data_IF_128788412869
#
_entry.id   IF_128788412869
#
_cell.length_a   1.000
_cell.length_b   1.000
_cell.length_c   1.000
_cell.angle_alpha   90.00
_cell.angle_beta   90.00
_cell.angle_gamma   90.00
#
_symmetry.space_group_name_H-M   'P 1'
#
loop_
_entity.id
_entity.type
_entity.pdbx_description
1 polymer ?
#
# COMPACT_ATOMS: atom_id res chain seq x y z
N UNK A 1 -4.13 9.37 20.05
CA UNK A 1 -3.66 11.01 19.01
C UNK A 1 -2.41 10.30 18.36
N UNK A 2 -2.07 11.19 17.23
CA UNK A 2 -0.96 11.20 16.32
C UNK A 2 0.21 10.96 17.29
N UNK A 3 1.43 10.30 17.45
CA UNK A 3 2.47 10.61 18.00
C UNK A 3 3.18 11.22 16.91
N UNK A 4 3.42 12.30 16.84
CA UNK A 4 4.36 13.24 15.69
C UNK A 4 5.73 13.70 16.01
N UNK A 5 6.09 13.28 16.87
CA UNK A 5 7.18 13.37 17.83
C UNK A 5 8.81 13.18 17.46
N UNK A 6 8.50 12.24 17.08
CA UNK A 6 10.23 11.56 16.60
C UNK A 6 9.73 10.36 15.25
N UNK A 7 10.34 10.28 14.17
CA UNK A 7 10.35 9.28 13.64
C UNK A 7 10.69 8.04 14.21
N UNK A 8 10.62 7.01 13.94
CA UNK A 8 11.51 5.93 14.60
C UNK A 8 12.53 5.57 14.10
N UNK A 9 13.60 5.55 14.77
CA UNK A 9 15.18 5.32 14.33
C UNK A 9 14.96 3.48 13.41
N UNK A 10 15.94 3.26 12.61
CA UNK A 10 16.11 1.92 11.82
C UNK A 10 16.22 0.93 13.38
N UNK A 11 16.61 1.39 14.64
CA UNK A 11 16.86 0.50 15.07
C UNK A 11 15.86 0.02 16.07
N UNK A 12 14.67 1.22 16.08
CA UNK A 12 13.63 0.67 16.92
C UNK A 12 12.38 -0.09 15.52
N UNK A 13 12.64 0.36 14.65
CA UNK A 13 11.81 -0.35 13.63
C UNK A 13 12.25 -2.10 13.96
N UNK A 14 13.95 -2.29 13.54
CA UNK A 14 14.41 -3.68 14.12
C UNK A 14 13.67 -4.27 14.98
N UNK A 15 13.59 -3.84 16.07
CA UNK A 15 13.46 -4.29 17.32
C UNK A 15 11.62 -4.49 17.35
N UNK A 16 10.40 -4.08 16.88
CA UNK A 16 9.44 -3.99 16.67
C UNK A 16 8.87 -5.16 15.81
N UNK A 17 8.04 -5.98 16.84
CA UNK A 17 7.18 -7.10 16.14
C UNK A 17 5.43 -6.31 15.68
N UNK A 18 5.24 -6.63 14.59
CA UNK A 18 4.42 -6.56 13.89
C UNK A 18 3.65 -7.61 13.69
N UNK A 19 2.19 -7.78 13.91
CA UNK A 19 0.97 -8.58 13.37
C UNK A 19 0.26 -7.18 12.29
N UNK A 20 -0.20 -7.71 11.28
CA UNK A 20 -0.80 -7.07 10.20
C UNK A 20 -1.60 -7.96 9.65
N UNK A 21 -2.33 -7.22 9.33
CA UNK A 21 -3.64 -7.57 8.33
C UNK A 21 -4.09 -6.75 7.52
N UNK A 22 -3.68 -7.45 6.21
CA UNK A 22 -3.71 -7.07 4.94
C UNK A 22 -5.42 -7.76 3.87
N UNK A 23 -5.98 -6.63 3.43
CA UNK A 23 -7.04 -7.08 2.52
C UNK A 23 -7.21 -7.25 0.98
N UNK A 24 -7.53 -8.60 0.51
CA UNK A 24 -6.74 -8.83 -1.17
C UNK A 24 -8.45 -8.88 -1.62
N UNK A 25 -9.08 -8.35 -2.82
CA UNK A 25 -10.00 -8.75 -3.86
C UNK A 25 -9.38 -9.55 -5.01
N UNK A 26 -10.10 -10.57 -6.04
CA UNK A 26 -9.91 -10.62 -7.16
C UNK A 26 -9.13 -10.03 -8.00
N UNK A 27 -8.74 -8.41 -8.10
CA UNK A 27 -8.60 -8.15 -8.75
C UNK A 27 -6.53 -7.74 -8.02
N UNK A 28 -6.20 -8.27 -7.47
CA UNK A 28 -5.44 -8.15 -6.04
C UNK A 28 -4.23 -9.60 -6.65
N UNK A 29 -5.23 -10.24 -8.02
CA UNK A 29 -4.40 -11.66 -8.43
C UNK A 29 -3.64 -11.07 -9.61
N UNK A 30 -2.47 -11.53 -9.29
CA UNK A 30 -1.42 -11.54 -10.37
C UNK A 30 -0.90 -12.74 -11.01
N UNK A 31 -0.83 -13.09 -12.44
CA UNK A 31 -0.71 -14.27 -12.95
C UNK A 31 1.03 -13.77 -12.89
N UNK A 32 2.05 -15.13 -12.93
CA UNK A 32 3.20 -14.91 -12.69
C UNK A 32 3.89 -16.29 -13.63
N UNK A 33 4.97 -15.59 -14.02
CA UNK A 33 5.64 -17.08 -14.62
C UNK A 33 7.22 -17.44 -14.07
N UNK A 34 7.27 -18.96 -13.87
CA UNK A 34 8.05 -19.48 -13.45
C UNK A 34 9.04 -20.50 -14.23
N UNK A 35 10.02 -20.27 -14.37
CA UNK A 35 10.98 -21.40 -15.20
C UNK A 35 12.23 -21.69 -14.08
N UNK A 36 12.07 -23.30 -13.64
CA UNK A 36 12.74 -23.89 -12.99
C UNK A 36 14.30 -24.13 -13.66
N UNK A 37 15.27 -23.87 -13.19
CA UNK A 37 16.77 -23.78 -13.21
C UNK A 37 17.13 -25.50 -13.35
N UNK A 38 16.61 -26.58 -12.44
CA UNK A 38 16.93 -27.42 -11.79
C UNK A 38 18.65 -27.36 -12.05
N UNK A 39 18.99 -26.55 -11.13
CA UNK A 39 20.24 -27.16 -10.34
C UNK A 39 21.58 -26.53 -11.90
N UNK A 40 21.27 -25.63 -13.04
CA UNK A 40 21.66 -25.42 -14.07
C UNK A 40 22.75 -24.52 -13.51
N UNK A 41 22.49 -23.38 -13.02
CA UNK A 41 22.98 -22.42 -12.25
C UNK A 41 24.19 -23.17 -11.73
N UNK A 42 24.16 -24.26 -11.27
CA UNK A 42 25.27 -24.44 -9.97
C UNK A 42 26.21 -25.57 -10.57
N UNK A 43 26.45 -25.68 -12.10
CA UNK A 43 27.35 -26.25 -12.82
C UNK A 43 28.49 -25.29 -13.00
N UNK A 44 29.35 -26.25 -12.85
CA UNK A 44 30.97 -26.06 -13.13
C UNK A 44 31.75 -26.55 -13.88
N UNK A 45 32.65 -26.30 -14.47
CA UNK A 45 33.72 -26.95 -14.71
C UNK A 45 34.60 -28.12 -14.45
N UNK A 46 33.98 -28.56 -12.99
CA UNK A 46 34.67 -29.43 -12.24
C UNK A 46 33.52 -30.37 -12.00
N UNK A 47 32.10 -30.15 -11.98
CA UNK A 47 31.26 -31.06 -11.37
C UNK A 47 29.91 -31.57 -12.59
N UNK A 48 30.70 -30.66 -14.19
CA UNK A 48 29.18 -30.90 -15.26
C UNK A 48 28.72 -32.49 -15.52
N UNK A 49 29.48 -33.55 -14.93
CA UNK A 49 29.23 -34.64 -15.24
C UNK A 49 28.76 -35.52 -14.30
N UNK A 50 28.91 -34.48 -13.05
CA UNK A 50 28.04 -35.20 -12.17
C UNK A 50 26.73 -34.51 -12.12
N UNK A 51 26.03 -33.94 -13.00
CA UNK A 51 24.76 -33.50 -12.91
C UNK A 51 23.72 -34.39 -13.87
N UNK A 52 24.39 -35.60 -14.00
CA UNK A 52 23.91 -37.02 -14.82
C UNK A 52 22.25 -36.91 -14.58
N UNK A 53 21.33 -36.25 -13.16
CA UNK A 53 20.17 -36.06 -13.21
C UNK A 53 19.74 -35.31 -14.46
N UNK A 54 20.60 -34.66 -15.13
CA UNK A 54 19.95 -33.91 -16.46
C UNK A 54 19.86 -34.99 -17.81
N UNK A 55 20.86 -36.19 -17.26
CA UNK A 55 20.08 -37.34 -18.16
C UNK A 55 19.05 -37.59 -18.40
N UNK A 56 17.98 -37.47 -17.45
CA UNK A 56 16.63 -37.32 -17.24
C UNK A 56 15.72 -36.64 -18.47
N UNK A 57 17.16 -35.63 -18.71
CA UNK A 57 16.63 -34.48 -20.32
C UNK A 57 17.38 -35.26 -22.22
N UNK A 58 17.79 -36.54 -21.64
CA UNK A 58 17.98 -36.88 -22.60
C UNK A 58 16.35 -37.16 -23.41
N UNK A 59 16.63 -36.41 -24.38
CA UNK A 59 14.97 -36.69 -24.99
C UNK A 59 13.87 -35.61 -24.60
N UNK A 60 14.18 -35.34 -23.88
CA UNK A 60 13.56 -34.46 -22.90
C UNK A 60 13.45 -33.00 -22.50
N UNK A 61 13.87 -31.96 -23.77
CA UNK A 61 13.98 -30.71 -23.69
C UNK A 61 13.39 -29.84 -22.76
N UNK A 62 11.83 -30.97 -22.76
CA UNK A 62 10.74 -30.47 -22.03
C UNK A 62 10.85 -30.55 -20.50
N UNK A 63 11.41 -31.41 -20.32
CA UNK A 63 11.97 -30.87 -18.63
C UNK A 63 11.90 -29.15 -18.00
N UNK A 64 12.67 -28.56 -19.25
CA UNK A 64 12.61 -27.10 -18.35
C UNK A 64 11.24 -26.81 -19.06
N UNK A 65 10.50 -26.44 -18.13
CA UNK A 65 8.82 -25.68 -18.52
C UNK A 65 8.89 -24.61 -17.80
N UNK A 66 7.95 -23.94 -18.45
CA UNK A 66 7.50 -22.49 -17.58
C UNK A 66 6.28 -22.89 -17.44
N UNK A 67 6.40 -22.67 -15.55
CA UNK A 67 5.07 -22.95 -14.63
C UNK A 67 4.17 -21.51 -14.82
N UNK A 68 2.93 -21.74 -14.68
CA UNK A 68 1.98 -20.47 -14.69
C UNK A 68 1.63 -20.56 -13.27
N UNK A 69 1.55 -19.03 -12.52
CA UNK A 69 0.89 -19.60 -11.38
C UNK A 69 -0.33 -18.57 -11.02
N UNK A 70 -1.01 -18.91 -9.71
CA UNK A 70 -1.61 -17.25 -9.59
C UNK A 70 -1.06 -16.95 -8.16
N UNK A 71 -0.84 -15.74 -7.78
CA UNK A 71 -0.05 -14.79 -6.78
C UNK A 71 -0.61 -13.94 -6.17
N UNK A 72 -0.86 -13.67 -4.91
CA UNK A 72 -1.00 -12.39 -4.20
C UNK A 72 0.48 -12.10 -3.51
N UNK A 73 0.35 -10.77 -3.43
CA UNK A 73 1.58 -10.68 -3.06
C UNK A 73 1.27 -9.45 -1.60
N UNK A 74 2.36 -9.96 -0.58
CA UNK A 74 2.13 -9.10 0.20
C UNK A 74 2.31 -8.18 0.10
N UNK A 75 2.57 -6.73 1.13
CA UNK A 75 3.10 -5.31 1.28
C UNK A 75 4.25 -5.77 1.63
N UNK A 76 5.16 -7.02 2.29
CA UNK A 76 6.29 -6.89 3.03
C UNK A 76 7.01 -8.22 2.28
N UNK A 77 8.17 -8.27 2.36
CA UNK A 77 9.08 -9.62 2.48
C UNK A 77 9.50 -9.80 3.31
N UNK A 78 10.36 -10.73 3.44
CA UNK A 78 11.05 -11.69 4.76
C UNK A 78 9.74 -11.43 5.91
N UNK A 79 8.78 -12.27 5.81
CA UNK A 79 7.88 -12.21 7.20
C UNK A 79 8.17 -13.55 7.64
N UNK A 80 8.07 -13.23 8.91
CA UNK A 80 8.24 -14.60 9.99
C UNK A 80 7.78 -15.83 9.30
N UNK A 81 8.45 -16.86 10.00
CA UNK A 81 8.30 -18.94 9.40
C UNK A 81 7.47 -18.78 10.04
N UNK A 82 6.13 -18.14 10.11
CA UNK A 82 4.41 -18.63 10.96
C UNK A 82 4.05 -18.42 9.72
N UNK A 83 2.94 -19.82 9.21
CA UNK A 83 1.74 -20.06 8.29
C UNK A 83 0.65 -18.72 8.69
N UNK A 84 0.33 -17.73 7.46
CA UNK A 84 -0.59 -16.29 7.95
C UNK A 84 -1.95 -17.40 8.32
N UNK A 85 -2.44 -16.52 8.78
CA UNK A 85 -4.07 -16.88 9.04
C UNK A 85 -4.81 -16.13 8.08
N UNK A 86 -5.74 -16.69 7.47
CA UNK A 86 -6.58 -16.52 6.27
C UNK A 86 -8.34 -16.24 6.20
N UNK A 87 -9.01 -15.76 5.96
CA UNK A 87 -10.41 -15.19 5.79
C UNK A 87 -10.92 -14.83 4.78
N UNK A 88 -11.77 -15.34 4.47
CA UNK A 88 -12.45 -15.05 3.40
C UNK A 88 -14.23 -14.70 3.81
N UNK A 89 -14.79 -13.24 3.01
CA UNK A 89 -16.04 -12.45 4.32
C UNK A 89 -15.95 -12.74 5.40
N UNK A 90 -14.51 -12.71 6.40
CA UNK A 90 -14.69 -12.37 7.65
C UNK A 90 -14.71 -14.06 8.23
N UNK A 91 -14.79 -14.98 7.47
CA UNK A 91 -14.93 -16.38 7.84
C UNK A 91 -13.28 -17.14 7.70
N UNK A 92 -12.63 -17.94 8.56
CA UNK A 92 -11.66 -18.64 8.51
C UNK A 92 -11.73 -19.45 7.24
N UNK A 93 -10.74 -19.15 6.18
CA UNK A 93 -10.64 -19.58 4.72
C UNK A 93 -10.23 -21.73 4.74
N UNK A 94 -11.11 -22.01 5.72
CA UNK A 94 -10.78 -23.55 5.49
C UNK A 94 -11.25 -24.58 4.23
N UNK A 95 -12.66 -24.10 3.32
CA UNK A 95 -13.10 -24.66 2.22
C UNK A 95 -13.25 -23.62 1.53
N UNK A 96 -13.71 -24.02 0.31
CA UNK A 96 -13.77 -23.15 -1.26
C UNK A 96 -15.05 -23.74 -1.99
N UNK A 97 -15.70 -22.77 -2.55
CA UNK A 97 -16.93 -23.22 -3.81
C UNK A 97 -16.24 -22.74 -5.09
N UNK A 98 -16.33 -23.17 -5.93
CA UNK A 98 -16.21 -22.64 -7.43
C UNK A 98 -17.69 -23.66 -8.21
N UNK A 99 -17.32 -22.55 -9.46
CA UNK A 99 -18.31 -23.47 -10.21
C UNK A 99 -17.92 -24.17 -11.58
N UNK A 100 -18.14 -25.55 -11.75
CA UNK A 100 -17.13 -25.62 -13.09
C UNK A 100 -18.47 -26.69 -14.23
N UNK A 101 -17.92 -26.51 -15.81
CA UNK A 101 -18.76 -26.96 -16.49
C UNK A 101 -18.50 -28.34 -16.42
N UNK A 102 -19.54 -29.20 -16.11
CA UNK A 102 -18.93 -30.43 -16.38
C UNK A 102 -20.32 -31.33 -17.46
N UNK A 103 -19.84 -31.79 -18.11
CA UNK A 103 -20.83 -32.82 -19.00
C UNK A 103 -21.57 -33.60 -18.40
N UNK A 104 -22.91 -33.35 -18.84
CA UNK A 104 -23.73 -34.36 -17.74
C UNK A 104 -24.39 -35.93 -18.47
N UNK A 105 -23.17 -36.22 -19.14
CA UNK A 105 -23.23 -37.21 -19.92
C UNK A 105 -24.19 -37.80 -20.95
N UNK A 106 -24.64 -36.91 -21.64
CA UNK A 106 -24.96 -36.46 -22.59
C UNK A 106 -24.32 -35.38 -23.54
N UNK A 107 -23.76 -35.27 -23.34
CA UNK A 107 -22.73 -34.20 -24.34
C UNK A 107 -22.91 -32.81 -24.01
N UNK A 108 -24.10 -32.47 -23.00
CA UNK A 108 -24.25 -30.38 -22.99
C UNK A 108 -23.60 -30.55 -21.26
N UNK A 109 -22.44 -29.18 -21.58
CA UNK A 109 -21.84 -28.99 -20.31
C UNK A 109 -23.19 -28.38 -19.23
N UNK A 110 -23.16 -28.67 -18.13
CA UNK A 110 -24.05 -27.64 -16.76
C UNK A 110 -22.66 -27.23 -16.07
N UNK A 111 -23.61 -26.31 -15.42
CA UNK A 111 -22.77 -25.71 -14.38
C UNK A 111 -23.03 -26.57 -12.89
N UNK A 112 -21.85 -27.02 -12.30
CA UNK A 112 -21.81 -27.70 -11.31
C UNK A 112 -20.84 -26.99 -10.04
N UNK A 113 -21.79 -26.67 -9.25
CA UNK A 113 -21.17 -26.33 -7.67
C UNK A 113 -19.87 -27.72 -7.20
N UNK A 114 -18.89 -27.16 -7.23
CA UNK A 114 -17.63 -28.26 -6.67
C UNK A 114 -17.15 -27.34 -4.95
N UNK A 115 -16.87 -27.98 -4.39
CA UNK A 115 -16.24 -27.54 -3.02
C UNK A 115 -15.13 -28.77 -2.76
N UNK A 116 -14.15 -27.70 -1.57
CA UNK A 116 -13.08 -28.53 -1.46
C UNK A 116 -11.91 -27.59 -0.11
N UNK A 117 -11.62 -28.59 0.31
CA UNK A 117 -10.90 -27.79 1.85
C UNK A 117 -9.43 -27.66 1.01
N UNK A 118 -9.15 -26.32 1.58
CA UNK A 118 -8.16 -25.70 1.25
C UNK A 118 -6.95 -26.25 2.13
N UNK A 119 -6.01 -26.77 1.82
CA UNK A 119 -4.18 -27.23 1.70
C UNK A 119 -3.53 -26.34 1.89
N UNK A 120 -3.28 -25.35 3.05
CA UNK A 120 -2.30 -24.36 3.65
C UNK A 120 -1.25 -24.71 3.41
N UNK A 121 0.22 -24.71 3.01
CA UNK A 121 0.81 -24.81 2.87
C UNK A 121 2.05 -23.89 3.17
N UNK A 122 3.55 -24.18 3.58
CA UNK A 122 4.76 -22.70 3.71
C UNK A 122 5.82 -23.47 3.34
N UNK A 123 6.83 -22.76 2.34
CA UNK A 123 8.05 -23.46 1.90
C UNK A 123 8.83 -22.34 1.63
N UNK A 124 10.21 -22.68 2.32
CA UNK A 124 11.09 -21.22 2.60
C UNK A 124 11.64 -21.79 1.25
N UNK A 125 12.22 -20.54 0.71
CA UNK A 125 12.82 -20.09 -0.45
C UNK A 125 14.30 -20.48 -0.04
N UNK A 126 14.75 -20.52 1.70
CA UNK A 126 16.56 -20.65 1.89
C UNK A 126 16.76 -21.67 2.45
N UNK A 127 15.48 -22.70 2.83
CA UNK A 127 15.65 -24.37 2.68
C UNK A 127 15.84 -25.27 1.81
N UNK A 128 14.63 -24.76 0.88
CA UNK A 128 14.30 -25.78 0.05
C UNK A 128 14.20 -25.50 -1.55
N UNK A 129 14.61 -24.02 -1.46
CA UNK A 129 15.27 -23.48 -2.94
C UNK A 129 14.17 -22.75 -3.52
N UNK A 130 14.19 -21.91 -4.58
CA UNK A 130 13.06 -21.23 -5.22
C UNK A 130 12.18 -22.21 -6.65
N UNK A 131 13.37 -23.50 -7.16
CA UNK A 131 12.59 -24.68 -7.77
C UNK A 131 10.96 -25.57 -6.83
N UNK A 132 12.08 -25.61 -5.89
CA UNK A 132 10.65 -25.97 -4.66
C UNK A 132 9.05 -25.12 -4.38
N UNK A 133 9.75 -23.91 -4.29
CA UNK A 133 8.99 -22.59 -3.61
C UNK A 133 8.26 -22.72 -4.38
N UNK A 134 8.59 -22.70 -6.24
CA UNK A 134 7.81 -22.01 -7.42
C UNK A 134 7.00 -23.29 -7.72
N UNK A 135 7.65 -24.48 -7.45
CA UNK A 135 6.67 -25.81 -8.40
C UNK A 135 5.27 -25.58 -8.64
N UNK A 136 4.74 -26.72 -9.58
CA UNK A 136 3.31 -26.40 -10.08
C UNK A 136 2.93 -26.86 -8.51
N UNK A 137 1.71 -26.20 -7.89
CA UNK A 137 0.38 -26.84 -7.20
C UNK A 137 -0.51 -27.54 -7.43
N UNK A 138 -0.74 -28.16 -5.81
CA UNK A 138 -2.18 -28.68 -5.88
C UNK A 138 -3.47 -27.49 -6.06
N UNK A 139 -4.08 -28.59 -6.71
CA UNK A 139 -5.62 -27.37 -7.54
C UNK A 139 -6.13 -26.43 -6.04
N UNK A 140 -6.19 -27.26 -4.86
CA UNK A 140 -6.54 -26.66 -3.65
C UNK A 140 -5.46 -26.11 -3.09
N UNK A 141 -4.90 -26.07 -3.18
CA UNK A 141 -3.07 -25.33 -2.31
C UNK A 141 -3.24 -24.36 -1.98
N UNK A 142 -3.11 -23.21 -0.82
CA UNK A 142 -1.91 -22.39 -0.69
C UNK A 142 -0.99 -22.78 0.05
N UNK A 143 0.39 -22.05 -1.22
CA UNK A 143 1.51 -21.89 -0.32
C UNK A 143 1.98 -20.67 -0.39
N UNK A 144 2.40 -20.53 1.24
CA UNK A 144 3.10 -19.62 1.25
C UNK A 144 4.02 -19.39 0.80
N UNK A 145 5.18 -18.48 0.78
CA UNK A 145 6.39 -18.28 0.52
C UNK A 145 6.77 -16.88 1.75
N UNK A 146 7.33 -17.35 2.50
CA UNK A 146 7.68 -15.95 3.74
C UNK A 146 8.86 -15.34 3.49
N UNK A 147 9.68 -15.35 2.68
CA UNK A 147 11.08 -14.79 2.03
C UNK A 147 10.48 -13.36 1.13
N UNK A 148 9.69 -13.87 0.46
CA UNK A 148 8.85 -13.15 -0.73
C UNK A 148 8.07 -12.48 -0.48
N UNK A 149 7.49 -12.74 0.68
CA UNK A 149 5.98 -12.70 1.01
C UNK A 149 4.73 -12.65 0.08
N UNK A 150 4.89 -13.83 -0.29
CA UNK A 150 3.91 -14.22 -1.34
C UNK A 150 3.22 -15.41 -0.95
N UNK A 151 1.53 -15.40 -1.78
CA UNK A 151 0.48 -16.73 -1.59
C UNK A 151 0.26 -17.24 -3.11
N UNK A 152 0.93 -18.22 -3.22
CA UNK A 152 0.76 -18.64 -4.51
C UNK A 152 -0.71 -19.80 -4.24
N UNK A 153 -1.50 -19.49 -5.42
CA UNK A 153 -2.67 -20.11 -5.36
C UNK A 153 -3.04 -21.26 -6.41
N UNK A 154 -3.45 -22.59 -5.76
CA UNK A 154 -4.07 -23.64 -6.71
C UNK A 154 -4.61 -23.34 -7.92
N UNK A 155 -5.46 -24.19 -8.64
CA UNK A 155 -6.21 -23.50 -9.82
C UNK A 155 -8.06 -23.85 -8.86
N UNK A 156 -8.47 -24.55 -8.35
CA UNK A 156 -9.27 -24.80 -7.51
C UNK A 156 -9.88 -23.05 -6.55
N UNK A 157 -8.50 -22.69 -5.94
CA UNK A 157 -8.53 -21.70 -5.17
C UNK A 157 -8.75 -20.56 -5.64
N UNK A 158 -7.85 -20.00 -7.22
CA UNK A 158 -7.92 -19.24 -7.43
C UNK A 158 -9.51 -19.38 -8.75
N UNK A 159 -10.06 -20.06 -8.68
CA UNK A 159 -11.06 -20.49 -9.66
C UNK A 159 -12.35 -19.59 -8.15
N UNK A 160 -12.51 -20.09 -7.45
CA UNK A 160 -12.96 -19.69 -5.93
C UNK A 160 -12.79 -18.16 -5.67
N UNK A 161 -11.53 -17.66 -5.84
CA UNK A 161 -11.38 -16.50 -5.45
C UNK A 161 -11.74 -15.48 -6.93
N UNK A 162 -12.17 -16.16 -7.62
CA UNK A 162 -12.60 -15.01 -9.12
C UNK A 162 -13.81 -15.02 -9.08
N UNK A 163 -14.58 -15.98 -8.51
CA UNK A 163 -16.36 -16.03 -8.39
C UNK A 163 -16.55 -15.05 -7.87
N UNK A 164 -15.72 -15.05 -6.21
CA UNK A 164 -15.95 -14.17 -4.79
C UNK A 164 -16.12 -13.11 -4.96
N UNK A 165 -16.99 -12.33 -4.58
CA UNK A 165 -16.91 -10.82 -4.33
C UNK A 165 -16.70 -10.48 -2.79
N UNK A 166 -16.02 -11.25 -2.23
CA UNK A 166 -15.87 -11.55 -0.87
C UNK A 166 -14.18 -11.05 -0.57
N UNK A 167 -13.82 -10.59 0.36
CA UNK A 167 -12.60 -10.09 0.57
C UNK A 167 -11.65 -10.89 1.21
N UNK A 168 -10.36 -11.05 0.63
CA UNK A 168 -9.42 -12.30 1.31
C UNK A 168 -9.08 -11.52 2.41
N UNK A 169 -8.91 -11.59 3.62
CA UNK A 169 -8.00 -11.20 4.37
C UNK A 169 -7.17 -12.10 4.82
N UNK A 170 -5.57 -11.61 5.15
CA UNK A 170 -4.24 -12.13 5.30
C UNK A 170 -3.99 -11.66 6.56
N UNK A 171 -3.52 -12.24 7.56
CA UNK A 171 -3.04 -11.84 9.01
C UNK A 171 -1.57 -12.80 9.11
N UNK A 172 -0.66 -12.03 9.53
CA UNK A 172 0.58 -12.29 9.50
C UNK A 172 1.46 -11.64 10.48
N UNK A 173 2.52 -11.59 11.25
CA UNK A 173 3.64 -11.45 11.76
C UNK A 173 4.81 -11.05 11.00
N UNK A 174 5.49 -9.63 11.27
CA UNK A 174 6.88 -9.17 10.45
C UNK A 174 7.60 -9.13 11.77
N UNK A 175 8.93 -9.40 11.79
CA UNK A 175 9.62 -9.19 12.91
C UNK A 175 11.29 -8.50 12.86
N UNK A 176 11.35 -9.01 10.63
CA UNK A 176 12.52 -8.33 10.26
C UNK A 176 12.44 -7.40 9.68
N UNK A 177 13.01 -6.00 10.03
CA UNK A 177 12.68 -4.73 8.87
C UNK A 177 14.14 -4.64 7.97
N UNK A 178 14.09 -4.20 6.85
CA UNK A 178 15.17 -3.51 6.03
C UNK A 178 15.04 -2.14 6.17
N UNK A 179 16.19 -1.87 5.71
CA UNK A 179 16.02 -0.25 5.37
C UNK A 179 15.29 0.43 4.13
N UNK A 180 13.94 1.20 4.47
CA UNK A 180 13.44 1.86 3.12
C UNK A 180 12.05 1.13 3.34
N UNK A 181 11.55 -0.16 4.39
CA UNK A 181 10.03 -0.52 4.73
C UNK A 181 9.71 0.47 5.23
N UNK A 182 8.18 0.25 4.64
CA UNK A 182 7.29 0.98 5.53
C UNK A 182 6.37 0.72 6.70
N UNK A 183 6.40 1.61 7.30
CA UNK A 183 5.77 1.67 8.83
C UNK A 183 4.33 0.90 8.51
N UNK A 184 3.97 -0.29 9.02
CA UNK A 184 2.59 -0.60 9.00
C UNK A 184 1.84 -0.23 9.58
N UNK A 185 2.02 0.90 10.54
CA UNK A 185 0.70 1.98 11.25
C UNK A 185 0.40 3.03 10.70
N UNK A 186 0.94 3.37 9.02
CA UNK A 186 0.37 3.90 8.19
C UNK A 186 -0.49 3.67 6.84
N UNK A 187 -0.57 2.41 7.06
CA UNK A 187 -1.67 1.66 5.87
C UNK A 187 -1.94 0.74 6.38
N UNK A 188 -1.90 0.03 7.53
CA UNK A 188 -2.35 -1.71 7.95
C UNK A 188 -3.63 -1.28 9.08
N UNK A 189 -4.53 -2.28 9.29
CA UNK A 189 -4.60 -2.50 10.68
C UNK A 189 -3.36 -3.31 11.63
N UNK A 190 -3.06 -3.08 12.49
CA UNK A 190 -1.88 -3.64 12.50
C UNK A 190 -1.84 -4.02 14.55
N UNK A 191 -0.95 -4.60 14.71
CA UNK A 191 -0.65 -4.55 16.35
C UNK A 191 1.04 -4.53 16.42
N UNK A 192 1.29 -3.37 17.13
CA UNK A 192 2.60 -3.47 17.45
C UNK A 192 2.87 -3.80 18.48
N UNK A 193 3.94 -5.07 18.66
CA UNK A 193 4.55 -5.12 19.84
C UNK A 193 5.64 -4.94 20.54
N UNK A 194 5.48 -4.30 21.39
CA UNK A 194 7.52 -3.84 21.46
C UNK A 194 8.01 -4.53 23.00
N UNK A 195 8.79 -5.18 22.79
CA UNK A 195 9.57 -5.52 24.05
C UNK A 195 9.95 -5.08 24.89
N UNK A 196 9.08 -5.15 26.27
CA UNK A 196 9.59 -4.27 28.01
C UNK A 196 8.82 -2.82 27.30
N UNK A 197 7.86 -2.71 26.22
CA UNK A 197 7.11 -1.34 25.80
C UNK A 197 6.30 -1.44 27.08
N UNK A 198 5.12 -0.13 27.56
CA UNK A 198 4.39 0.44 28.48
C UNK A 198 3.58 1.19 27.74
N UNK A 199 2.46 0.77 27.08
CA UNK A 199 1.93 -0.41 26.67
C UNK A 199 3.11 -1.75 25.63
N UNK A 200 2.50 -3.10 26.18
CA UNK A 200 3.71 -3.97 25.36
C UNK A 200 3.09 -4.20 24.26
N UNK A 201 1.47 -3.85 24.16
CA UNK A 201 1.20 -3.95 22.62
C UNK A 201 0.10 -2.64 22.02
N UNK A 202 0.33 -2.06 21.01
CA UNK A 202 -0.31 -0.99 20.64
C UNK A 202 -1.12 -1.61 19.08
N UNK A 203 -2.32 -1.38 19.70
CA UNK A 203 -3.57 -1.33 18.42
C UNK A 203 -3.28 -0.03 17.57
N UNK A 204 -3.35 -0.09 16.13
CA UNK A 204 -3.44 0.78 15.33
C UNK A 204 -4.67 0.58 13.56
N UNK A 205 -5.40 1.22 13.54
CA UNK A 205 -6.46 1.13 12.71
C UNK A 205 -7.38 -0.14 12.33
N UNK A 206 -7.53 -0.50 13.67
CA UNK A 206 -8.04 -1.52 13.53
C UNK A 206 -9.40 -0.95 14.09
N UNK A 207 -10.80 -1.41 13.39
CA UNK A 207 -12.26 -0.96 13.50
C UNK A 207 -12.81 -2.67 14.61
N UNK A 208 -13.61 -2.47 14.73
CA UNK A 208 -14.64 -3.51 14.95
C UNK A 208 -14.74 -4.57 15.33
N UNK A 209 -14.46 -4.85 13.89
CA UNK A 209 -14.76 -6.68 13.05
C UNK A 209 -12.93 -6.25 12.59
N UNK A 210 -11.93 -5.99 12.79
CA UNK A 210 -10.66 -5.60 12.26
C UNK A 210 -10.25 -5.32 10.92
N UNK A 211 -11.41 -4.31 10.35
CA UNK A 211 -11.05 -4.04 9.26
C UNK A 211 -10.36 -2.78 9.29
N UNK A 212 -9.66 -2.53 8.12
CA UNK A 212 -8.57 -1.32 8.04
C UNK A 212 -9.07 -0.51 8.07
N UNK A 213 -8.75 0.83 9.29
CA UNK A 213 -9.65 2.21 9.78
C UNK A 213 -8.72 3.54 9.17
N UNK A 214 -7.22 3.03 8.45
CA UNK A 214 -6.39 4.38 8.45
C UNK A 214 -7.40 5.13 7.50
N UNK A 215 -8.38 4.94 6.49
CA UNK A 215 -9.28 6.11 6.03
C UNK A 215 -9.63 7.13 6.78
N UNK A 216 -10.61 6.28 7.95
CA UNK A 216 -10.83 7.77 8.68
C UNK A 216 -9.79 8.54 9.56
N UNK A 217 -8.58 8.20 9.49
CA UNK A 217 -7.66 9.42 10.13
C UNK A 217 -7.61 10.44 9.29
N UNK A 218 -8.80 11.69 9.39
CA UNK A 218 -9.06 12.49 8.72
C UNK A 218 -8.74 14.15 9.50
N UNK A 219 -8.27 14.84 9.74
CA UNK A 219 -8.28 15.95 10.55
C UNK A 219 -8.67 17.04 10.04
N UNK A 220 -9.93 17.52 10.74
CA UNK A 220 -10.83 18.66 9.64
C UNK A 220 -10.55 19.65 10.62
N UNK A 221 -10.39 21.14 10.05
CA UNK A 221 -11.37 22.11 10.80
C UNK A 221 -12.39 22.84 10.05
N UNK A 222 -13.10 23.20 10.93
CA UNK A 222 -13.83 24.37 10.96
C UNK A 222 -13.86 25.69 10.65
N UNK A 223 -14.03 25.96 8.95
CA UNK A 223 -13.68 27.19 8.21
C UNK A 223 -15.14 27.41 8.24
N UNK A 224 -16.17 28.19 8.42
CA UNK A 224 -17.77 28.28 8.25
C UNK A 224 -18.53 27.95 9.11
N UNK A 225 -19.87 27.96 9.10
CA UNK A 225 -20.79 27.44 8.73
C UNK A 225 -21.09 26.14 8.29
N UNK A 226 -21.24 24.63 8.97
CA UNK A 226 -21.57 23.74 8.04
C UNK A 226 -20.37 23.60 6.42
N UNK A 227 -18.57 24.09 7.00
CA UNK A 227 -18.28 23.60 6.19
C UNK A 227 -16.59 23.53 7.17
N UNK A 228 -16.51 22.25 6.30
CA UNK A 228 -15.08 21.75 6.56
C UNK A 228 -13.86 21.39 5.75
N UNK A 229 -12.58 21.53 6.08
CA UNK A 229 -11.61 21.17 5.40
C UNK A 229 -10.66 19.82 5.90
N UNK A 230 -10.32 19.23 5.47
CA UNK A 230 -9.48 18.48 5.91
C UNK A 230 -7.55 18.68 5.57
N UNK A 231 -7.16 18.82 6.51
CA UNK A 231 -5.82 19.59 6.22
C UNK A 231 -4.65 18.51 6.26
N UNK A 232 -4.87 17.24 7.07
CA UNK A 232 -3.84 16.31 6.50
C UNK A 232 -3.98 15.90 5.11
N UNK A 233 -3.02 14.95 4.58
CA UNK A 233 -2.70 13.87 3.18
C UNK A 233 -1.88 13.03 4.27
N UNK A 234 -2.53 11.79 4.01
CA UNK A 234 -2.05 10.23 4.91
C UNK A 234 -1.16 9.81 3.49
N UNK A 235 -0.55 9.01 4.41
CA UNK A 235 0.83 8.50 3.33
C UNK A 235 -0.09 7.06 2.36
N UNK A 236 -1.09 6.98 2.96
CA UNK A 236 -1.73 5.93 1.86
C UNK A 236 -2.49 6.46 0.36
N UNK A 237 -2.61 7.77 0.43
CA UNK A 237 -2.99 8.69 -0.25
C UNK A 237 -2.12 8.73 -1.27
N UNK A 238 -0.96 8.79 -0.92
CA UNK A 238 0.00 9.06 -1.58
C UNK A 238 1.32 7.88 -2.57
N UNK A 239 1.10 6.92 -1.88
CA UNK A 239 1.98 5.61 -2.18
C UNK A 239 1.37 4.66 -1.80
N UNK A 240 1.20 3.89 -2.53
CA UNK A 240 1.03 2.41 -2.84
C UNK A 240 2.27 1.90 -2.01
N UNK A 241 1.96 0.89 -0.94
CA UNK A 241 2.87 0.12 -0.40
C UNK A 241 3.79 -1.46 -0.74
N UNK A 242 3.07 -1.58 -2.38
CA UNK A 242 3.48 -2.37 -3.22
C UNK A 242 4.45 -2.08 -4.52
N UNK A 243 4.87 -0.50 -4.43
CA UNK A 243 5.86 0.35 -5.41
C UNK A 243 7.14 -0.69 -4.75
N UNK A 244 7.69 -0.86 -3.74
CA UNK A 244 8.99 -1.40 -3.15
C UNK A 244 8.98 -2.27 -3.68
N UNK A 245 7.68 -3.36 -3.53
CA UNK A 245 7.79 -4.97 -3.92
C UNK A 245 7.64 -5.06 -5.52
N UNK A 246 7.17 -4.24 -6.05
CA UNK A 246 7.19 -4.34 -7.68
C UNK A 246 8.40 -3.88 -8.38
N UNK A 247 9.19 -3.15 -7.63
CA UNK A 247 11.12 -2.96 -7.66
C UNK A 247 11.55 -4.22 -7.74
N UNK A 248 11.40 -4.57 -6.71
CA UNK A 248 12.10 -6.07 -5.88
C UNK A 248 12.16 -7.19 -7.06
N UNK A 249 10.80 -7.22 -7.46
CA UNK A 249 10.85 -8.75 -8.50
C UNK A 249 10.81 -7.65 -9.76
N UNK A 250 11.38 -6.80 -10.38
CA UNK A 250 11.71 -6.70 -11.20
C UNK A 250 13.25 -6.64 -11.35
N UNK A 251 14.20 -6.70 -10.01
CA UNK A 251 15.35 -6.90 -9.51
C UNK A 251 15.59 -8.09 -9.73
N UNK A 252 14.83 -9.01 -9.17
CA UNK A 252 14.78 -10.39 -8.96
C UNK A 252 14.87 -10.53 -10.21
N UNK A 253 14.14 -10.35 -11.42
CA UNK A 253 14.11 -11.23 -12.59
C UNK A 253 15.22 -10.59 -13.59
N UNK A 254 15.96 -9.42 -13.03
CA UNK A 254 17.04 -9.17 -13.86
C UNK A 254 18.29 -9.95 -13.32
N UNK A 255 18.02 -10.24 -12.02
CA UNK A 255 18.87 -11.02 -11.44
C UNK A 255 19.43 -12.55 -11.75
N UNK A 256 17.76 -13.03 -12.05
CA UNK A 256 17.93 -14.13 -12.55
C UNK A 256 17.92 -14.38 -14.20
N UNK A 257 18.25 -13.26 -15.03
CA UNK A 257 17.90 -13.03 -16.15
C UNK A 257 19.95 -13.53 -16.65
N UNK A 258 20.83 -12.38 -15.93
CA UNK A 258 22.14 -12.65 -15.93
C UNK A 258 22.74 -13.79 -15.22
N UNK A 259 22.17 -14.40 -14.69
CA UNK A 259 22.20 -15.61 -14.04
C UNK A 259 22.24 -16.70 -15.23
N UNK A 260 21.47 -16.98 -15.92
CA UNK A 260 21.08 -17.74 -16.76
C UNK A 260 22.12 -17.25 -18.27
N UNK A 261 22.57 -16.31 -18.18
CA UNK A 261 23.38 -15.88 -19.32
C UNK A 261 24.81 -16.30 -18.97
N UNK A 262 25.00 -15.78 -18.38
CA UNK A 262 25.93 -16.23 -17.46
C UNK A 262 26.15 -17.76 -17.39
N UNK A 263 25.32 -18.47 -17.24
CA UNK A 263 25.24 -20.00 -17.27
C UNK A 263 25.44 -20.93 -18.47
N UNK A 264 24.76 -20.06 -19.16
CA UNK A 264 25.07 -20.59 -20.78
C UNK A 264 26.21 -19.98 -21.71
N UNK A 265 26.76 -18.83 -20.88
CA UNK A 265 27.99 -18.30 -21.11
C UNK A 265 29.26 -19.55 -21.03
N UNK A 266 29.34 -20.09 -19.40
CA UNK A 266 30.12 -20.41 -19.11
C UNK A 266 30.45 -22.22 -19.39
N UNK A 267 29.10 -22.97 -19.77
CA UNK A 267 28.78 -23.94 -20.18
C UNK A 267 29.15 -24.10 -21.68
N UNK A 268 29.05 -22.80 -22.70
CA UNK A 268 29.84 -22.74 -24.44
C UNK A 268 31.65 -22.87 -23.87
N UNK A 269 32.18 -22.13 -22.87
CA UNK A 269 33.49 -21.72 -22.70
C UNK A 269 33.57 -23.31 -22.55
N UNK A 270 33.38 -24.23 -21.23
CA UNK A 270 33.48 -25.25 -21.02
C UNK A 270 33.32 -26.14 -22.30
N UNK A 271 32.62 -26.47 -23.36
CA UNK A 271 32.49 -27.48 -24.05
C UNK A 271 33.49 -26.83 -25.12
N UNK A 272 34.41 -25.87 -25.28
CA UNK A 272 35.09 -25.54 -26.33
C UNK A 272 36.43 -26.43 -25.88
N UNK A 273 36.67 -27.25 -24.64
CA UNK A 273 37.76 -27.83 -24.11
C UNK A 273 37.67 -29.10 -24.44
N UNK A 274 36.78 -29.99 -24.99
CA UNK A 274 37.04 -31.14 -25.12
C UNK A 274 36.39 -31.30 -26.54
N UNK A 275 36.49 -32.18 -27.44
CA UNK A 275 36.49 -32.67 -28.76
C UNK A 275 35.79 -33.15 -29.14
N UNK A 276 34.63 -32.95 -29.83
CA UNK A 276 33.17 -33.03 -30.73
C UNK A 276 33.27 -34.80 -31.14
N UNK A 277 32.03 -35.29 -30.04
CA UNK A 277 31.47 -36.40 -29.93
C UNK A 277 32.88 -38.02 -28.71
N UNK A 278 33.19 -36.59 -27.92
CA UNK A 278 33.40 -37.36 -26.35
C UNK A 278 31.94 -37.03 -25.85
N UNK A 279 32.11 -37.78 -24.48
CA UNK A 279 30.76 -38.13 -23.92
C UNK A 279 30.76 -36.42 -22.85
N UNK A 280 31.83 -35.64 -22.78
CA UNK A 280 31.99 -34.46 -22.23
C UNK A 280 31.27 -33.71 -22.92
N UNK A 281 31.57 -33.51 -24.21
CA UNK A 281 30.76 -32.63 -25.05
C UNK A 281 29.88 -32.95 -25.23
N UNK A 282 28.93 -34.37 -25.22
CA UNK A 282 27.80 -34.28 -25.51
C UNK A 282 26.49 -33.82 -24.41
N UNK A 283 27.46 -34.40 -23.34
CA UNK A 283 27.01 -33.69 -22.07
C UNK A 283 26.55 -32.11 -22.09
N UNK A 284 27.93 -31.98 -22.01
CA UNK A 284 27.61 -30.14 -22.39
C UNK A 284 26.85 -29.31 -23.24
N UNK A 285 26.77 -30.12 -24.53
CA UNK A 285 25.74 -30.14 -25.50
C UNK A 285 23.99 -29.51 -25.01
N UNK A 286 24.12 -30.97 -24.11
CA UNK A 286 22.49 -30.73 -23.53
C UNK A 286 22.48 -29.64 -22.69
N UNK A 287 23.40 -29.66 -21.94
CA UNK A 287 22.95 -28.34 -20.37
C UNK A 287 22.97 -27.41 -21.34
N UNK A 288 23.81 -26.76 -22.40
CA UNK A 288 23.68 -25.89 -23.04
C UNK A 288 22.25 -25.40 -23.96
N UNK A 289 21.81 -26.77 -24.40
CA UNK A 289 20.52 -26.69 -24.96
C UNK A 289 18.94 -26.69 -23.75
N UNK A 290 19.45 -26.93 -22.74
CA UNK A 290 18.53 -27.21 -21.68
C UNK A 290 18.52 -25.36 -21.18
N UNK A 291 19.83 -24.82 -20.64
CA UNK A 291 19.89 -23.40 -20.28
C UNK A 291 19.91 -22.20 -21.67
N UNK A 292 19.61 -22.37 -22.72
CA UNK A 292 19.14 -21.61 -23.59
C UNK A 292 17.68 -21.90 -24.03
N UNK A 293 16.59 -22.75 -23.33
CA UNK A 293 15.48 -22.68 -23.53
C UNK A 293 15.17 -21.89 -22.26
N UNK A 294 15.80 -22.08 -20.87
CA UNK A 294 15.26 -21.53 -19.92
C UNK A 294 15.78 -19.89 -20.05
N UNK A 295 16.66 -19.42 -20.79
CA UNK A 295 17.17 -18.48 -21.25
C UNK A 295 15.96 -17.40 -21.80
N UNK A 296 15.43 -17.98 -22.79
CA UNK A 296 14.39 -17.70 -23.56
C UNK A 296 13.10 -17.84 -22.84
N UNK A 297 12.64 -18.19 -21.79
CA UNK A 297 11.74 -18.35 -21.22
C UNK A 297 11.94 -17.10 -19.83
N UNK A 298 12.79 -17.22 -19.66
CA UNK A 298 12.86 -16.05 -18.32
C UNK A 298 13.15 -14.67 -19.17
N UNK A 299 13.75 -14.40 -20.61
CA UNK A 299 14.28 -13.56 -20.99
C UNK A 299 12.65 -12.56 -21.82
N UNK A 300 11.57 -13.88 -22.11
CA UNK A 300 10.04 -13.46 -22.28
C UNK A 300 9.61 -13.03 -21.18
N UNK A 301 9.95 -13.97 -19.70
CA UNK A 301 9.30 -13.35 -18.67
C UNK A 301 9.60 -11.99 -18.56
N UNK A 302 11.03 -11.76 -18.07
CA UNK A 302 11.71 -10.25 -18.01
C UNK A 302 10.96 -9.11 -19.03
N UNK A 303 10.89 -9.66 -20.13
CA UNK A 303 10.28 -8.14 -20.98
C UNK A 303 8.71 -7.89 -20.55
N UNK A 304 7.87 -8.91 -20.23
CA UNK A 304 6.65 -8.82 -19.94
C UNK A 304 6.38 -8.42 -18.50
N UNK A 305 7.44 -8.57 -17.62
CA UNK A 305 7.40 -8.09 -16.26
C UNK A 305 7.55 -6.35 -16.20
N UNK A 306 7.77 -6.44 -17.23
CA UNK A 306 8.82 -4.52 -17.30
C UNK A 306 7.78 -4.09 -17.59
N UNK A 307 6.73 -4.32 -18.83
CA UNK A 307 5.82 -3.60 -19.65
C UNK A 307 4.53 -3.67 -18.65
N UNK A 308 4.75 -4.81 -18.22
CA UNK A 308 3.43 -4.65 -16.14
C UNK A 308 3.75 -3.57 -15.40
N UNK A 309 5.79 -3.32 -15.32
CA UNK A 309 5.86 -2.78 -14.06
C UNK A 309 5.58 -0.73 -14.67
N UNK A 310 5.72 -0.64 -16.21
CA UNK A 310 5.78 0.54 -16.58
C UNK A 310 4.30 1.13 -16.14
N UNK A 311 3.05 0.23 -16.51
CA UNK A 311 1.87 0.69 -16.27
C UNK A 311 1.30 0.41 -15.05
N UNK A 312 1.82 -0.15 -14.40
CA UNK A 312 1.97 0.28 -12.28
C UNK A 312 2.52 1.55 -12.41
N UNK A 313 3.66 1.48 -12.37
CA UNK A 313 3.83 2.63 -12.24
C UNK A 313 3.47 3.99 -12.50
N UNK A 314 2.60 4.09 -13.62
CA UNK A 314 1.93 5.25 -13.93
C UNK A 314 0.79 5.25 -13.23
N UNK A 315 -0.26 4.08 -12.94
CA UNK A 315 -0.41 4.40 -11.96
C UNK A 315 -0.16 4.85 -10.49
N UNK A 316 0.63 4.43 -10.17
CA UNK A 316 1.34 5.16 -8.75
C UNK A 316 1.82 6.43 -8.73
N UNK A 317 2.05 6.98 -10.27
CA UNK A 317 2.22 8.37 -10.37
C UNK A 317 1.08 9.44 -10.36
N UNK A 318 -0.20 8.81 -11.22
CA UNK A 318 -1.12 9.33 -11.61
C UNK A 318 -1.96 9.29 -9.64
N UNK A 319 -1.87 8.36 -8.71
CA UNK A 319 -2.31 8.71 -7.12
C UNK A 319 -1.32 9.50 -6.60
N UNK A 320 -0.41 9.74 -7.08
CA UNK A 320 1.00 10.98 -6.21
C UNK A 320 -0.03 12.20 -6.71
N UNK A 321 0.45 12.50 -7.82
CA UNK A 321 -0.78 13.32 -8.81
C UNK A 321 -1.67 14.16 -8.24
N UNK A 322 -3.15 12.53 -8.19
CA UNK A 322 -4.09 13.02 -7.36
C UNK A 322 -3.95 13.71 -6.14
N UNK A 323 -2.71 13.06 -5.26
CA UNK A 323 -2.99 13.68 -3.64
C UNK A 323 -2.54 15.10 -3.92
N UNK A 324 -1.58 15.13 -4.65
CA UNK A 324 -0.70 16.61 -4.89
C UNK A 324 -1.94 17.65 -5.45
N UNK A 325 -2.58 17.25 -6.38
CA UNK A 325 -4.28 18.01 -6.56
C UNK A 325 -4.86 18.42 -5.27
N UNK A 326 -5.27 17.64 -4.91
CA UNK A 326 -6.15 17.19 -3.46
C UNK A 326 -5.40 18.52 -2.48
N UNK A 327 -4.00 18.61 -1.87
CA UNK A 327 -3.74 19.37 -1.32
C UNK A 327 -3.78 20.56 -1.64
N UNK A 328 -3.21 20.81 -3.13
CA UNK A 328 -3.96 22.36 -3.99
C UNK A 328 -4.99 22.99 -3.75
N UNK A 329 -6.04 22.15 -3.59
CA UNK A 329 -7.41 22.45 -3.60
C UNK A 329 -8.01 23.10 -2.14
N UNK A 330 -7.36 21.73 -1.27
CA UNK A 330 -7.50 22.08 -0.17
C UNK A 330 -6.67 23.43 0.48
N UNK A 331 -5.78 23.76 0.03
CA UNK A 331 -5.21 24.82 0.49
C UNK A 331 -5.45 26.48 -0.55
N UNK A 332 -6.29 25.81 -1.29
CA UNK A 332 -6.92 27.14 -2.11
C UNK A 332 -8.09 27.50 -1.14
N UNK A 333 -8.68 26.80 -1.22
CA UNK A 333 -10.39 26.90 -0.10
C UNK A 333 -9.65 27.56 1.14
N UNK A 334 -8.81 26.85 1.80
CA UNK A 334 -8.33 27.64 2.96
C UNK A 334 -7.99 28.68 2.80
N UNK A 335 -7.32 29.53 2.22
CA UNK A 335 -7.12 30.45 1.30
C UNK A 335 -8.12 31.66 1.15
N UNK A 336 -9.03 30.76 0.00
CA UNK A 336 -10.65 31.62 0.32
C UNK A 336 -11.63 31.98 1.59
N UNK A 337 -11.07 30.86 2.17
CA UNK A 337 -11.72 31.18 3.78
C UNK A 337 -10.86 31.72 4.82
N UNK A 338 -9.96 32.34 4.85
CA UNK A 338 -9.37 33.13 5.30
C UNK A 338 -9.52 34.74 5.11
N UNK A 339 -9.59 34.89 3.40
CA UNK A 339 -9.95 35.81 2.96
C UNK A 339 -11.19 36.40 2.81
N UNK A 340 -11.93 35.57 2.77
CA UNK A 340 -13.66 36.09 3.41
C UNK A 340 -13.85 36.33 5.13
N UNK A 341 -13.10 35.67 5.75
CA UNK A 341 -12.99 35.86 6.79
C UNK A 341 -12.88 37.12 7.58
N UNK A 342 -11.36 37.46 6.61
CA UNK A 342 -10.57 39.11 6.65
C UNK A 342 -11.30 40.19 6.47
N UNK A 343 -12.46 39.81 5.18
CA UNK A 343 -13.31 40.70 4.65
C UNK A 343 -14.50 41.08 6.38
N UNK A 344 -15.14 40.00 6.38
CA UNK A 344 -15.62 39.91 7.40
C UNK A 344 -15.67 40.85 8.63
N UNK A 345 -14.38 40.44 9.00
CA UNK A 345 -13.81 41.01 10.33
C UNK A 345 -13.97 42.67 9.83
N UNK A 346 -13.23 42.94 9.22
CA UNK A 346 -13.37 44.72 8.47
C UNK A 346 -14.40 44.94 8.75
N UNK A 347 -15.62 44.39 7.92
CA UNK A 347 -16.72 44.75 8.22
C UNK A 347 -17.40 44.70 9.99
N UNK A 348 -16.93 44.08 10.21
CA UNK A 348 -17.54 44.29 11.79
C UNK A 348 -16.86 45.20 12.48
N UNK A 349 -15.34 45.04 12.52
CA UNK A 349 -15.01 46.61 12.50
C UNK A 349 -14.94 47.64 12.35
N UNK A 350 -15.94 48.08 11.11
CA UNK A 350 -16.68 49.36 10.35
C UNK A 350 -18.03 49.41 11.59
N UNK A 351 -18.67 48.38 11.29
CA UNK A 351 -19.81 48.56 11.84
C UNK A 351 -19.80 48.87 13.27
N UNK A 352 -18.81 48.14 13.95
CA UNK A 352 -18.64 48.57 15.74
C UNK A 352 -18.45 50.18 15.33
N UNK A 353 -17.37 50.28 14.64
CA UNK A 353 -16.82 51.86 15.21
C UNK A 353 -18.34 53.07 15.08
N UNK A 354 -18.76 52.63 13.48
CA UNK A 354 -20.37 52.90 13.68
C UNK A 354 -20.93 52.75 14.55
N UNK A 355 -21.01 51.86 15.67
CA UNK A 355 -22.53 52.08 16.62
C UNK A 355 -21.67 52.60 17.77
N UNK A 356 -19.94 52.29 18.13
CA UNK A 356 -19.42 52.97 19.36
C UNK A 356 -19.01 54.31 19.39
N UNK A 357 -18.56 54.89 17.66
CA UNK A 357 -18.08 55.57 17.66
C UNK A 357 -19.23 57.17 18.01
N UNK A 358 -19.19 58.16 18.64
CA UNK A 358 -19.38 58.91 18.77
C UNK A 358 -18.91 60.06 17.63
N UNK A 359 -19.94 60.54 16.94
CA UNK A 359 -19.37 61.41 16.03
C UNK A 359 -19.33 62.69 16.88
N UNK A 360 -17.65 63.04 16.98
CA UNK A 360 -17.19 64.44 17.69
C UNK A 360 -17.71 65.56 17.39
N UNK A 361 -18.30 65.84 16.12
CA UNK A 361 -18.87 66.92 15.42
C UNK A 361 -20.57 66.67 16.24
N UNK A 362 -20.63 65.76 16.41
CA UNK A 362 -22.32 66.04 16.34
C UNK A 362 -22.57 66.39 18.20
N UNK A 363 -21.74 65.79 18.82
CA UNK A 363 -21.35 65.33 20.32
C UNK A 363 -21.23 66.95 20.95
N UNK A 364 -20.35 67.49 19.83
CA UNK A 364 -20.16 69.02 20.45
C UNK A 364 -21.20 70.08 20.04
N UNK A 365 -21.64 69.45 18.76
CA UNK A 365 -22.90 70.67 18.83
C UNK A 365 -23.73 70.60 19.65
N UNK A 366 -24.19 69.23 20.24
CA UNK A 366 -25.26 68.37 21.68
C UNK A 366 -24.60 69.69 22.82
N UNK A 367 -23.23 69.16 22.95
CA UNK A 367 -22.53 69.79 24.34
C UNK A 367 -22.74 71.05 24.52
N UNK A 368 -22.62 72.19 23.13
CA UNK A 368 -22.81 73.61 22.83
C UNK A 368 -24.03 74.10 22.68
N UNK A 369 -25.19 73.22 22.41
CA UNK A 369 -26.39 73.58 22.21
C UNK A 369 -27.13 73.10 24.15
N UNK A 370 -26.42 72.16 25.19
CA UNK A 370 -26.47 72.00 25.94
C UNK A 370 -26.30 73.31 26.81
N UNK A 371 -25.11 73.37 26.82
CA UNK A 371 -24.01 74.92 27.35
C UNK A 371 -25.16 76.11 27.14
N UNK A 372 -25.15 76.28 25.98
CA UNK A 372 -26.75 77.83 25.74
C UNK A 372 -27.85 77.81 26.32
N UNK A 373 -28.21 76.51 26.26
CA UNK A 373 -29.56 76.46 27.28
C UNK A 373 -29.90 76.18 28.32
N UNK A 374 -28.03 76.11 29.22
CA UNK A 374 -27.51 75.93 30.96
C UNK A 374 -27.40 77.97 31.14
N UNK A 375 -26.74 78.29 29.96
CA UNK A 375 -26.59 80.07 30.40
C UNK A 375 -28.02 80.32 30.39
N UNK A 376 -28.74 80.25 29.27
CA UNK A 376 -30.16 81.36 29.18
C UNK A 376 -31.25 80.96 30.04
N UNK A 377 -30.93 79.21 31.17
CA UNK A 377 -31.54 79.00 31.99
C UNK A 377 -31.20 80.14 33.46
N UNK A 378 -29.80 80.37 33.34
CA UNK A 378 -29.12 81.05 34.31
C UNK A 378 -29.58 82.64 34.31
N UNK A 379 -29.38 82.96 33.16
CA UNK A 379 -29.77 84.33 32.29
C UNK A 379 -30.99 84.61 33.13
N UNK A 380 -31.56 83.56 32.58
CA UNK A 380 -33.53 84.01 33.24
C UNK A 380 -33.67 83.78 34.56
N UNK A 381 -33.31 82.67 35.27
CA UNK A 381 -33.26 83.09 36.75
C UNK A 381 -32.76 83.99 37.26
N UNK A 382 -31.82 84.39 37.04
CA UNK A 382 -31.15 85.96 37.25
C UNK A 382 -32.16 86.97 37.19
N UNK A 383 -32.75 87.06 36.10
CA UNK A 383 -33.64 88.09 35.44
C UNK A 383 -34.96 88.09 36.40
N UNK A 384 -35.32 87.01 36.74
CA UNK A 384 -36.60 86.43 37.75
C UNK A 384 -36.23 87.18 39.23
N UNK A 385 -34.80 86.75 39.83
CA UNK A 385 -34.90 86.99 40.91
C UNK A 385 -34.44 88.47 40.96
N UNK A 386 -33.69 89.07 39.83
CA UNK A 386 -33.67 90.91 39.78
C UNK A 386 -35.17 91.13 39.55
N UNK A 387 -36.13 90.70 39.25
CA UNK A 387 -37.46 91.05 39.23
C UNK A 387 -38.32 91.15 40.48
N UNK A 388 -38.00 89.69 41.13
CA UNK A 388 -38.46 89.99 42.38
C UNK A 388 -37.76 91.29 43.43
N UNK A 389 -36.65 91.30 43.18
CA UNK A 389 -36.13 91.95 44.84
C UNK A 389 -36.07 93.20 44.40
N UNK A 390 -36.39 93.77 43.08
CA UNK A 390 -37.15 95.15 42.55
C UNK A 390 -38.67 95.40 43.36
N UNK A 391 -39.30 94.54 43.32
CA UNK A 391 -40.62 94.61 43.62
C UNK A 391 -40.90 94.50 45.31
N UNK A 392 -39.59 94.40 46.23
CA UNK A 392 -39.91 94.11 47.55
C UNK A 392 -39.39 95.20 48.09
N UNK A 393 -38.69 96.03 47.56
CA UNK A 393 -38.19 97.92 48.49
C UNK A 393 -39.17 98.78 47.91
#
# INVERSE_FOLDING_TARGET
>A
GYRTDTPLTFQEQTQAQFNINEDFTKDSIDEIKYTGLHDLDKITSENFMNYDTLDDLEGKTDSIVENTLHRIRLSYDNINDTAPTLSLGGNPLTDITWTEKVDDGHGNMIDKTQNATVNQTMVSINTAGKDAAYAPLGDNEIRFIPETGELLLGDNVYKAMMESDDTLRVNYDKSQWAKGDLNPEHYFACTKTVPNGDPAKIVYNTGANGENTVADQKIEYDIGYNQKVQVNTNAYECFDPNMQQDINDLRDAIDQLENIENTVANLKEYRTKYEEGTDEYKMLTRQIAAAEKAYGYIRDDVQKRFEHAVTKKQGYLDEADLAITSSGTRSARLDLAKNRLMEQKTTYESLQSENEDSDATEVTVQLKSVQLSYEAALLATSKILQTTLLNYL
#
